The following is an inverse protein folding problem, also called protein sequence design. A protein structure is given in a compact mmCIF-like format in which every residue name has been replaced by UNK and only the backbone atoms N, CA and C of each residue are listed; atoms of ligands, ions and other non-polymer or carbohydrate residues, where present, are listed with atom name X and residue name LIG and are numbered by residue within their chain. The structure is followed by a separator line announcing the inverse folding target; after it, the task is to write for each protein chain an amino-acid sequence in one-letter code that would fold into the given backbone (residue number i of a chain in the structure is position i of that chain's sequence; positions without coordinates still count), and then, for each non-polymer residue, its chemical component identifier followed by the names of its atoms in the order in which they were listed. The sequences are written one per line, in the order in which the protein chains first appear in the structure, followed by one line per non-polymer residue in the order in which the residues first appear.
data_IF_359031503224
#
_entry.id   IF_359031503224
#
_cell.length_a   1.000
_cell.length_b   1.000
_cell.length_c   1.000
_cell.angle_alpha   90.00
_cell.angle_beta   90.00
_cell.angle_gamma   90.00
#
_symmetry.space_group_name_H-M   'P 1'
#
loop_
_entity.id
_entity.type
_entity.pdbx_description
1 polymer ?
#
# COMPACT_ATOMS: atom_id res chain seq x y z
N UNK A 1 -8.63 20.37 5.37
CA UNK A 1 -7.58 19.51 5.53
C UNK A 1 -6.43 20.64 5.19
N UNK A 2 -6.59 21.88 4.63
CA UNK A 2 -5.45 23.21 4.40
C UNK A 2 -4.95 24.03 5.24
N UNK A 3 -4.02 24.12 5.36
CA UNK A 3 -2.89 25.08 5.97
C UNK A 3 -2.55 26.39 5.23
N UNK A 4 -3.46 27.85 5.21
CA UNK A 4 -2.49 28.66 4.19
C UNK A 4 -2.62 29.69 5.06
N UNK A 5 -1.14 30.51 4.50
CA UNK A 5 -0.59 31.64 4.85
C UNK A 5 -0.55 32.66 4.20
N UNK A 6 -0.77 33.93 4.60
CA UNK A 6 -0.74 34.71 3.46
C UNK A 6 0.79 35.80 3.72
N UNK A 7 1.04 35.86 2.10
CA UNK A 7 2.32 36.48 2.03
C UNK A 7 1.97 38.14 1.03
N UNK A 8 3.35 38.62 1.43
CA UNK A 8 3.07 40.20 1.01
C UNK A 8 2.83 40.06 -0.65
N UNK A 9 2.03 39.93 -0.98
CA UNK A 9 1.87 39.68 -3.15
C UNK A 9 0.93 38.08 -3.01
N UNK A 10 0.46 37.57 -1.65
CA UNK A 10 -0.21 36.43 -2.39
C UNK A 10 -0.56 35.39 -1.07
N UNK A 11 -0.65 34.11 -1.11
CA UNK A 11 -0.68 33.53 0.06
C UNK A 11 -0.49 32.07 -0.43
N UNK A 12 0.45 30.99 -0.38
CA UNK A 12 0.96 29.69 0.24
C UNK A 12 -0.05 28.96 1.02
N UNK A 13 -0.20 27.75 0.84
CA UNK A 13 -1.31 26.88 1.31
C UNK A 13 -0.37 25.33 1.16
N UNK A 14 0.03 24.81 2.17
CA UNK A 14 -0.05 23.48 2.15
C UNK A 14 -0.85 22.60 3.44
N UNK A 15 -0.73 20.96 3.06
CA UNK A 15 -1.76 19.93 3.31
C UNK A 15 -1.75 20.10 4.55
N UNK A 16 -2.75 19.91 5.92
CA UNK A 16 -2.32 19.85 7.52
C UNK A 16 -1.81 18.33 7.56
N UNK A 17 -1.16 18.06 8.51
CA UNK A 17 -0.14 16.40 8.92
C UNK A 17 -1.14 15.50 8.64
N UNK A 18 -0.83 14.36 7.75
CA UNK A 18 -2.01 13.50 7.49
C UNK A 18 -2.92 13.43 6.49
N UNK A 19 -2.44 14.51 5.79
CA UNK A 19 -3.18 15.18 4.44
C UNK A 19 -1.98 15.01 3.09
N UNK A 20 -1.92 14.75 2.02
CA UNK A 20 -1.37 15.15 1.05
C UNK A 20 -2.11 15.32 -0.27
N UNK A 21 -1.25 16.54 -0.97
CA UNK A 21 -1.36 16.96 -2.23
C UNK A 21 -1.45 18.19 -2.65
N UNK A 22 -1.79 19.37 -3.31
CA UNK A 22 -1.03 20.30 -3.70
C UNK A 22 -1.35 21.48 -2.68
N UNK A 23 -1.96 20.96 -1.58
CA UNK A 23 -2.02 22.43 -0.95
C UNK A 23 -3.49 23.02 -1.20
N UNK A 24 -3.70 22.66 -2.31
CA UNK A 24 -5.36 23.25 -2.70
C UNK A 24 -6.40 22.16 -2.32
N UNK A 25 -5.89 20.67 -3.36
CA UNK A 25 -6.50 19.67 -3.58
C UNK A 25 -5.82 19.02 -2.19
N UNK A 26 -6.16 18.07 -1.07
CA UNK A 26 -5.55 17.37 -0.02
C UNK A 26 -6.38 16.23 0.45
N UNK A 27 -6.29 15.59 -0.04
CA UNK A 27 -6.57 13.34 0.36
C UNK A 27 -6.22 13.32 1.15
N UNK A 28 -6.97 12.83 2.22
CA UNK A 28 -6.48 12.08 3.60
C UNK A 28 -5.79 10.79 2.99
N UNK A 29 -4.38 10.69 3.51
CA UNK A 29 -2.90 9.76 3.12
C UNK A 29 -1.87 10.42 4.02
N UNK A 30 -0.83 9.81 4.21
CA UNK A 30 0.24 9.44 4.97
C UNK A 30 1.51 9.55 3.36
N UNK A 31 2.24 10.15 3.23
CA UNK A 31 3.31 10.29 2.26
C UNK A 31 4.20 9.20 2.36
N UNK A 32 4.77 8.47 1.09
CA UNK A 32 5.60 7.53 1.46
C UNK A 32 6.90 8.78 0.53
N UNK A 33 8.19 8.57 0.93
CA UNK A 33 9.24 9.14 0.37
C UNK A 33 10.52 8.12 0.00
N UNK A 34 10.34 8.70 -1.58
CA UNK A 34 11.52 8.04 -1.84
C UNK A 34 12.87 8.48 -1.65
N UNK A 35 14.12 8.36 -1.54
CA UNK A 35 15.18 8.83 -1.40
C UNK A 35 16.06 8.33 -1.89
N UNK A 36 16.91 9.03 -2.45
CA UNK A 36 18.32 8.86 -3.39
C UNK A 36 19.74 9.27 -2.19
N UNK A 37 20.07 8.81 -1.65
CA UNK A 37 21.42 8.93 -1.21
C UNK A 37 22.78 8.74 -1.98
N UNK A 38 24.01 9.51 -1.47
CA UNK A 38 25.02 9.38 -2.55
C UNK A 38 26.21 9.00 -1.11
N UNK A 39 27.34 8.15 -1.42
CA UNK A 39 27.78 8.05 -0.63
C UNK A 39 29.08 7.57 -1.00
N UNK A 40 30.14 8.43 -0.68
CA UNK A 40 31.56 7.78 -0.83
C UNK A 40 32.09 7.12 0.32
N UNK A 41 32.72 5.90 -0.24
CA UNK A 41 32.98 4.57 0.89
C UNK A 41 33.70 4.04 -0.09
N UNK A 42 34.66 2.81 0.75
CA UNK A 42 35.31 1.89 0.04
C UNK A 42 34.63 0.69 -0.05
N UNK A 43 33.86 0.08 -1.29
CA UNK A 43 33.17 -1.23 -1.67
C UNK A 43 34.20 -2.18 -1.02
N UNK A 44 35.27 -2.56 -1.56
CA UNK A 44 36.11 -3.52 -1.23
C UNK A 44 36.57 -3.79 0.34
N UNK A 45 36.57 -2.56 1.09
CA UNK A 45 36.48 -2.66 2.73
C UNK A 45 35.33 -3.31 3.29
N UNK A 46 33.83 -2.88 2.71
CA UNK A 46 32.88 -3.85 2.93
C UNK A 46 32.52 -4.78 3.05
N UNK A 47 33.10 -5.02 1.22
CA UNK A 47 33.08 -6.89 1.01
C UNK A 47 34.04 -7.77 2.16
N UNK A 48 35.02 -7.24 1.99
CA UNK A 48 35.65 -7.99 3.23
C UNK A 48 35.65 -8.27 4.63
N UNK A 49 34.86 -6.70 5.51
CA UNK A 49 34.54 -6.98 6.53
C UNK A 49 33.28 -7.46 6.69
N UNK A 50 32.27 -6.80 5.85
CA UNK A 50 30.95 -7.41 6.00
C UNK A 50 30.24 -8.48 5.23
N UNK A 51 31.31 -9.08 4.67
CA UNK A 51 31.28 -10.05 3.63
C UNK A 51 29.97 -9.64 2.20
N UNK A 52 28.93 -9.49 2.40
CA UNK A 52 28.28 -9.03 1.45
C UNK A 52 27.71 -7.63 1.70
N UNK A 53 27.20 -7.36 0.42
CA UNK A 53 26.16 -5.99 0.23
C UNK A 53 25.46 -6.02 1.16
N UNK A 54 24.29 -6.91 1.37
CA UNK A 54 22.91 -7.14 1.80
C UNK A 54 23.50 -7.36 3.33
N UNK A 55 24.77 -7.06 3.70
CA UNK A 55 24.86 -7.29 5.73
C UNK A 55 25.00 -5.50 5.91
N UNK A 56 25.82 -4.89 4.44
CA UNK A 56 25.82 -3.39 4.65
C UNK A 56 24.42 -2.96 4.39
N UNK A 57 23.28 -3.42 3.76
CA UNK A 57 21.74 -2.42 3.67
C UNK A 57 21.22 -2.72 5.13
N UNK A 58 21.52 -3.78 5.73
CA UNK A 58 20.78 -4.49 7.43
C UNK A 58 21.86 -3.24 8.03
N UNK A 59 22.74 -2.75 7.99
CA UNK A 59 23.79 -2.26 8.89
C UNK A 59 23.14 -0.58 8.69
N UNK A 60 23.10 -0.02 7.16
CA UNK A 60 22.68 0.98 7.05
C UNK A 60 21.37 1.22 7.41
N UNK A 61 20.26 0.35 7.36
CA UNK A 61 18.74 0.34 7.80
C UNK A 61 18.96 0.13 9.11
N UNK A 62 19.50 -0.01 10.04
CA UNK A 62 19.25 -0.22 11.68
C UNK A 62 19.82 1.36 12.13
N UNK A 63 21.19 1.76 11.96
CA UNK A 63 21.75 2.96 11.86
C UNK A 63 20.97 4.17 11.59
N UNK A 64 20.48 4.34 10.47
CA UNK A 64 19.38 4.81 10.14
C UNK A 64 18.21 5.18 10.51
N UNK A 65 17.35 3.74 11.08
CA UNK A 65 16.21 3.82 11.95
C UNK A 65 16.20 4.27 13.30
N UNK A 66 17.55 4.02 14.02
CA UNK A 66 17.98 4.66 14.99
C UNK A 66 18.25 5.67 15.24
N UNK A 67 18.79 6.56 14.08
CA UNK A 67 19.16 7.74 13.94
C UNK A 67 17.81 8.71 13.94
N UNK A 68 16.77 7.99 13.51
CA UNK A 68 15.67 8.99 13.03
C UNK A 68 14.10 8.66 14.13
N UNK A 69 14.98 7.35 14.94
CA UNK A 69 14.00 7.09 15.77
C UNK A 69 12.51 6.62 15.99
N UNK A 70 12.92 5.79 14.77
CA UNK A 70 11.73 5.10 13.90
C UNK A 70 12.22 3.45 13.84
N UNK A 71 10.58 2.81 14.05
CA UNK A 71 10.55 1.70 14.22
C UNK A 71 11.12 0.73 12.82
N UNK A 72 12.01 0.02 12.69
CA UNK A 72 12.51 -1.04 11.86
C UNK A 72 11.79 -1.23 10.40
N UNK A 73 10.49 -1.88 10.57
CA UNK A 73 9.77 -2.12 9.40
C UNK A 73 9.43 -0.77 8.44
N UNK A 74 9.46 0.52 9.09
CA UNK A 74 9.32 1.80 8.31
C UNK A 74 10.54 2.20 7.32
N UNK A 75 11.57 1.97 7.19
CA UNK A 75 12.26 1.61 5.72
C UNK A 75 12.90 0.46 4.98
N UNK A 76 12.58 0.28 3.38
CA UNK A 76 12.07 -0.60 3.11
C UNK A 76 12.84 -0.28 1.58
N UNK A 77 13.03 -1.27 0.66
CA UNK A 77 13.27 -1.37 -0.56
C UNK A 77 14.72 -0.49 -0.72
N UNK A 78 15.45 -1.34 0.53
CA UNK A 78 16.75 -0.89 0.11
C UNK A 78 17.97 -1.05 -1.16
N UNK A 79 18.34 -0.33 -1.87
CA UNK A 79 18.65 -1.11 -3.12
C UNK A 79 20.50 -0.20 -2.80
N UNK A 80 21.40 -0.61 -3.43
CA UNK A 80 23.01 -0.27 -3.14
C UNK A 80 23.58 -0.37 -4.66
N UNK A 81 23.46 1.10 -5.72
CA UNK A 81 24.22 1.20 -6.94
C UNK A 81 25.40 0.58 -6.21
N UNK A 82 26.47 -0.11 -6.83
CA UNK A 82 27.78 -0.36 -6.46
C UNK A 82 28.42 -0.02 -7.96
N UNK A 83 27.89 0.38 -8.82
CA UNK A 83 28.60 0.82 -10.38
C UNK A 83 28.72 2.37 -10.66
N UNK A 84 28.23 3.25 -9.82
CA UNK A 84 27.61 4.73 -9.03
C UNK A 84 29.35 4.96 -8.60
N UNK A 85 29.62 5.99 -8.51
CA UNK A 85 31.25 6.85 -7.68
C UNK A 85 30.71 8.18 -7.83
N UNK A 86 30.16 8.80 -6.63
CA UNK A 86 30.09 8.12 -4.90
C UNK A 86 28.85 7.59 -5.24
N UNK A 87 28.55 6.45 -4.71
CA UNK A 87 28.03 5.21 -4.48
C UNK A 87 26.30 5.51 -4.14
N UNK A 88 25.06 4.87 -5.15
CA UNK A 88 24.17 5.30 -4.57
C UNK A 88 23.23 4.55 -3.71
N UNK A 89 22.83 5.07 -2.76
CA UNK A 89 21.34 4.11 -2.09
C UNK A 89 20.11 4.77 -2.09
N UNK A 90 18.68 4.25 -2.65
CA UNK A 90 18.20 4.25 -2.70
C UNK A 90 17.35 3.29 -1.76
N UNK A 91 16.38 4.24 -1.03
CA UNK A 91 15.45 3.51 0.03
C UNK A 91 13.87 4.43 -0.39
N UNK A 92 13.11 3.50 0.52
CA UNK A 92 11.73 4.02 1.07
C UNK A 92 11.40 4.65 2.18
N UNK A 93 10.61 5.44 2.84
CA UNK A 93 10.12 5.32 3.89
C UNK A 93 8.78 5.62 3.95
N UNK A 94 8.03 4.46 5.01
CA UNK A 94 7.06 4.62 4.40
C UNK A 94 6.34 4.80 5.90
N UNK A 95 4.86 5.57 6.12
CA UNK A 95 4.39 5.59 7.37
C UNK A 95 4.04 4.42 7.91
N UNK A 96 4.25 4.68 9.31
CA UNK A 96 3.96 3.33 10.45
C UNK A 96 2.34 2.93 10.27
N UNK A 97 2.46 1.63 10.42
CA UNK A 97 0.89 0.83 9.96
C UNK A 97 0.31 1.03 11.41
N UNK A 98 0.80 1.29 12.71
CA UNK A 98 0.33 1.91 13.88
C UNK A 98 -0.20 3.12 14.04
N UNK A 99 -1.52 3.63 14.64
CA UNK A 99 -2.00 4.95 15.19
C UNK A 99 -1.25 5.18 16.11
N UNK A 100 -0.66 4.80 16.83
CA UNK A 100 -0.57 5.28 18.20
C UNK A 100 1.31 5.40 17.66
N UNK A 101 2.05 5.08 17.23
CA UNK A 101 3.34 5.27 16.44
C UNK A 101 3.20 6.32 15.80
N UNK A 102 2.20 6.90 14.75
CA UNK A 102 1.94 7.83 14.09
C UNK A 102 1.75 8.93 14.52
N UNK A 103 1.83 9.02 15.78
CA UNK A 103 1.73 10.23 16.36
C UNK A 103 2.94 11.18 17.14
N UNK A 104 3.86 9.74 18.10
CA UNK A 104 5.46 9.99 18.43
C UNK A 104 6.16 10.04 17.25
N UNK A 105 6.26 9.12 16.44
CA UNK A 105 7.25 8.96 14.92
C UNK A 105 6.98 10.13 14.33
N UNK A 106 8.26 10.53 13.49
CA UNK A 106 8.29 11.53 12.48
C UNK A 106 7.17 10.91 11.46
N UNK A 107 6.30 11.63 10.87
CA UNK A 107 6.30 11.32 9.15
C UNK A 107 7.34 11.06 8.50
N UNK A 108 6.90 10.27 7.13
CA UNK A 108 8.29 10.11 5.85
C UNK A 108 9.03 11.31 5.40
N UNK A 109 8.52 12.67 5.66
CA UNK A 109 8.61 13.92 5.27
C UNK A 109 9.49 14.22 6.14
N UNK A 110 9.22 13.96 7.71
CA UNK A 110 10.11 14.98 8.32
C UNK A 110 11.22 14.04 8.47
N UNK A 111 11.02 12.56 8.43
CA UNK A 111 12.20 11.55 8.66
C UNK A 111 12.85 12.05 7.96
N UNK A 112 12.92 12.39 6.83
CA UNK A 112 14.31 12.79 5.47
C UNK A 112 14.56 13.92 6.12
N UNK A 113 14.00 14.99 6.96
CA UNK A 113 14.59 16.57 7.34
C UNK A 113 15.42 15.60 8.69
N UNK A 114 14.93 15.05 9.81
CA UNK A 114 15.77 15.14 10.26
C UNK A 114 17.03 13.99 9.73
N UNK A 115 16.91 13.06 8.84
CA UNK A 115 18.26 12.40 8.61
C UNK A 115 19.73 13.37 7.73
N UNK A 116 18.83 14.76 7.29
CA UNK A 116 19.44 15.54 6.22
C UNK A 116 20.17 15.99 7.73
N UNK A 117 19.66 16.53 8.63
CA UNK A 117 20.33 17.04 10.03
C UNK A 117 21.30 16.02 10.84
N UNK A 118 21.27 14.72 10.80
CA UNK A 118 21.82 13.88 11.33
C UNK A 118 23.22 13.52 10.43
N UNK A 119 22.90 13.52 9.34
CA UNK A 119 24.11 13.47 8.23
C UNK A 119 25.03 14.92 8.10
N UNK A 120 24.36 16.18 8.49
CA UNK A 120 25.36 17.54 8.54
C UNK A 120 25.56 17.05 9.95
N UNK A 121 25.44 16.80 11.24
CA UNK A 121 25.99 16.50 12.55
C UNK A 121 27.20 15.84 12.61
N UNK A 122 28.61 16.37 12.94
CA UNK A 122 29.46 15.39 12.91
C UNK A 122 29.47 14.14 14.06
N UNK A 123 28.44 15.05 15.08
CA UNK A 123 28.66 13.76 16.56
C UNK A 123 27.33 13.45 16.56
N UNK A 124 26.48 13.01 15.07
CA UNK A 124 25.29 11.92 14.32
C UNK A 124 26.15 10.60 14.95
N UNK A 125 25.20 9.85 15.41
CA UNK A 125 25.34 8.46 15.55
C UNK A 125 24.96 7.71 14.02
N UNK A 126 24.90 8.48 12.79
CA UNK A 126 25.16 8.41 11.43
C UNK A 126 26.56 9.04 11.25
N UNK A 127 27.16 9.58 11.70
CA UNK A 127 28.56 9.99 11.50
C UNK A 127 29.55 9.39 12.45
N UNK A 128 29.16 8.81 13.47
CA UNK A 128 30.27 8.43 14.80
C UNK A 128 29.90 6.61 14.70
N UNK A 129 28.99 6.19 14.19
CA UNK A 129 28.29 4.55 14.63
C UNK A 129 28.93 4.05 13.34
N UNK A 130 28.11 2.51 13.60
CA UNK A 130 28.82 1.67 12.77
C UNK A 130 28.69 2.09 10.84
N UNK A 131 27.22 2.48 10.66
CA UNK A 131 27.78 3.56 9.11
C UNK A 131 28.71 4.22 8.99
N UNK A 132 28.75 5.29 9.56
CA UNK A 132 30.13 6.38 9.54
C UNK A 132 31.20 5.84 9.31
N UNK A 133 31.34 4.26 9.70
CA UNK A 133 32.93 3.73 9.67
C UNK A 133 33.21 2.99 8.55
N UNK A 134 31.99 3.47 7.49
CA UNK A 134 32.34 3.01 6.36
C UNK A 134 31.79 3.97 5.57
N UNK A 135 30.99 5.20 5.58
CA UNK A 135 30.80 6.00 5.18
C UNK A 135 31.34 7.34 5.42
N UNK A 136 32.47 7.90 4.64
CA UNK A 136 33.27 8.92 4.83
C UNK A 136 32.28 10.48 4.62
N UNK A 137 31.69 10.16 3.37
CA UNK A 137 30.78 11.15 3.08
C UNK A 137 29.34 11.18 2.64
N UNK A 138 28.35 11.16 2.87
CA UNK A 138 26.94 10.83 2.45
C UNK A 138 25.85 12.02 2.87
N UNK A 139 25.29 12.28 1.87
CA UNK A 139 24.13 13.27 1.71
C UNK A 139 23.23 13.05 1.02
N UNK A 140 21.85 13.56 1.28
CA UNK A 140 20.81 13.30 0.27
C UNK A 140 20.81 13.64 -0.76
N UNK A 141 20.87 13.12 -2.06
CA UNK A 141 20.78 13.76 -3.61
C UNK A 141 19.48 14.70 -3.73
N UNK A 142 18.26 13.68 -3.63
CA UNK A 142 17.12 13.81 -3.76
C UNK A 142 16.06 12.49 -3.25
N UNK A 143 14.93 13.67 -3.22
CA UNK A 143 13.78 12.77 -2.49
C UNK A 143 12.35 12.85 -3.33
N UNK A 144 11.50 12.40 -4.01
CA UNK A 144 10.24 11.74 -3.79
C UNK A 144 9.27 11.96 -2.90
N UNK A 145 8.14 12.83 -2.84
CA UNK A 145 7.20 12.43 -2.03
C UNK A 145 6.30 11.26 -2.85
N UNK A 146 5.83 10.44 -2.62
CA UNK A 146 4.73 9.40 -3.58
C UNK A 146 3.72 9.32 -2.43
N UNK A 147 2.10 10.11 -3.30
CA UNK A 147 1.14 10.00 -2.87
C UNK A 147 0.82 8.95 -2.77
N UNK A 148 -0.14 8.67 -1.64
CA UNK A 148 -0.93 6.80 -1.38
C UNK A 148 0.14 5.59 -1.18
N UNK A 149 -0.21 5.23 -0.19
CA UNK A 149 -0.53 4.25 -0.25
C UNK A 149 -1.17 3.39 -0.74
N UNK A 150 -1.13 2.66 -1.89
CA UNK A 150 -2.79 2.14 -2.31
C UNK A 150 -2.88 0.85 -1.27
N UNK A 151 -3.41 0.76 -0.15
CA UNK A 151 -3.62 -0.32 0.48
C UNK A 151 -5.53 0.11 0.38
N UNK A 152 -5.53 1.05 -0.11
CA UNK A 152 -7.32 0.72 -0.55
C UNK A 152 -7.60 -0.54 -1.46
N UNK A 153 -7.07 -0.63 -2.42
CA UNK A 153 -7.09 -1.46 -3.72
C UNK A 153 -6.71 -3.26 -3.40
N UNK A 154 -5.48 -3.17 -2.42
CA UNK A 154 -5.07 -4.29 -2.31
C UNK A 154 -5.41 -4.60 -0.68
N UNK A 155 -6.55 -4.03 0.20
CA UNK A 155 -6.99 -4.53 1.62
C UNK A 155 -7.77 -5.83 1.40
N UNK A 156 -8.26 -5.71 0.31
CA UNK A 156 -9.66 -6.67 0.06
C UNK A 156 -8.61 -7.80 -0.56
N UNK A 157 -7.88 -7.67 -1.27
CA UNK A 157 -7.26 -8.75 -2.38
C UNK A 157 -6.39 -9.44 -1.03
N UNK A 158 -5.49 -8.77 -0.53
CA UNK A 158 -4.66 -9.49 0.93
C UNK A 158 -5.75 -10.13 1.34
N UNK A 159 -7.06 -9.65 1.47
CA UNK A 159 -7.93 -10.50 3.13
C UNK A 159 -8.18 -12.04 2.46
N UNK A 160 -8.53 -11.52 1.13
CA UNK A 160 -9.07 -12.59 -0.16
C UNK A 160 -8.24 -13.73 0.10
N UNK A 161 -6.80 -13.04 -0.04
CA UNK A 161 -5.57 -14.10 -0.58
C UNK A 161 -5.21 -14.75 1.01
N UNK A 162 -5.45 -14.17 2.16
CA UNK A 162 -5.55 -14.53 3.30
C UNK A 162 -6.29 -16.16 3.77
N UNK A 163 -7.20 -16.09 3.15
CA UNK A 163 -7.83 -17.36 2.83
C UNK A 163 -7.44 -18.44 2.11
N UNK A 164 -6.20 -18.16 1.44
CA UNK A 164 -5.64 -19.76 0.86
C UNK A 164 -4.61 -19.84 1.42
N UNK A 165 -4.78 -21.32 1.50
CA UNK A 165 -3.65 -22.21 2.08
C UNK A 165 -1.96 -21.67 1.85
N UNK A 166 -0.93 -21.60 2.42
CA UNK A 166 0.01 -21.12 2.54
C UNK A 166 1.22 -21.77 1.17
N UNK A 167 0.92 -22.93 1.00
CA UNK A 167 1.57 -23.53 -0.01
C UNK A 167 1.14 -23.76 -1.16
N UNK A 168 0.15 -22.93 -1.70
CA UNK A 168 -0.79 -22.20 -2.76
C UNK A 168 -0.15 -20.99 -3.22
N UNK A 169 -0.11 -19.92 -2.18
CA UNK A 169 0.30 -18.69 -2.06
C UNK A 169 1.89 -18.76 -2.99
N UNK A 170 2.41 -19.74 -2.70
CA UNK A 170 3.83 -19.49 -2.76
C UNK A 170 4.07 -20.20 -4.04
N UNK A 171 3.08 -20.85 -4.50
CA UNK A 171 3.41 -21.69 -6.29
C UNK A 171 2.46 -20.52 -6.85
N UNK A 172 1.68 -20.35 -6.49
CA UNK A 172 0.94 -19.19 -7.72
C UNK A 172 1.42 -17.56 -7.27
N UNK A 173 1.89 -16.49 -8.68
CA UNK A 173 1.24 -14.68 -8.12
C UNK A 173 0.01 -14.63 -7.92
N UNK A 174 0.08 -13.32 -7.27
CA UNK A 174 -0.95 -13.12 -6.49
C UNK A 174 -1.94 -12.47 -7.58
N UNK A 175 -1.79 -12.11 -8.54
CA UNK A 175 -2.69 -11.48 -9.59
C UNK A 175 -3.67 -13.17 -10.29
N UNK A 176 -3.13 -13.99 -10.59
CA UNK A 176 -3.74 -15.18 -10.92
C UNK A 176 -4.71 -15.95 -9.63
N UNK A 177 -4.60 -15.71 -8.37
CA UNK A 177 -5.44 -16.00 -7.10
C UNK A 177 -6.22 -15.16 -7.12
N UNK A 178 -6.47 -13.65 -7.30
CA UNK A 178 -7.48 -12.63 -7.48
C UNK A 178 -8.28 -13.24 -8.85
N UNK A 179 -7.65 -13.62 -10.11
CA UNK A 179 -8.50 -13.88 -11.04
C UNK A 179 -9.38 -15.12 -10.86
N UNK A 180 -8.62 -15.61 -10.43
CA UNK A 180 -9.43 -17.39 -10.32
C UNK A 180 -10.66 -17.32 -8.86
N UNK A 181 -10.21 -16.75 -7.87
CA UNK A 181 -11.64 -16.55 -6.94
C UNK A 181 -12.43 -15.65 -7.14
N UNK A 182 -12.54 -14.20 -8.14
CA UNK A 182 -13.26 -13.59 -8.98
C UNK A 182 -13.69 -14.42 -9.54
N UNK A 183 -13.46 -15.57 -10.42
CA UNK A 183 -14.51 -16.30 -11.38
C UNK A 183 -15.38 -17.29 -10.48
N UNK A 184 -14.51 -17.78 -9.78
CA UNK A 184 -15.85 -18.70 -8.49
C UNK A 184 -16.96 -17.92 -7.81
N UNK A 185 -16.15 -16.49 -7.84
CA UNK A 185 -17.32 -15.89 -7.27
C UNK A 185 -18.96 -15.50 -8.36
N UNK A 186 -18.10 -14.86 -9.40
CA UNK A 186 -19.21 -14.94 -10.18
C UNK A 186 -20.12 -16.34 -10.93
N UNK A 187 -19.25 -17.16 -10.64
CA UNK A 187 -19.98 -18.71 -10.92
C UNK A 187 -21.02 -19.01 -9.78
N UNK A 188 -20.88 -18.63 -8.68
CA UNK A 188 -21.55 -18.97 -7.27
C UNK A 188 -22.79 -18.02 -7.38
N UNK A 189 -22.84 -16.94 -7.69
CA UNK A 189 -23.67 -15.80 -8.05
C UNK A 189 -25.00 -16.05 -8.86
N UNK A 190 -24.25 -16.70 -10.16
CA UNK A 190 -24.71 -17.36 -11.05
C UNK A 190 -25.92 -18.32 -11.09
N UNK A 191 -25.58 -19.48 -9.89
CA UNK A 191 -26.01 -20.04 -8.90
C UNK A 191 -26.84 -19.96 -8.29
N UNK A 192 -26.59 -19.29 -7.69
CA UNK A 192 -27.51 -18.87 -6.65
C UNK A 192 -28.84 -17.82 -7.33
N UNK A 193 -28.48 -16.88 -8.36
CA UNK A 193 -29.51 -16.37 -9.11
C UNK A 193 -30.29 -17.17 -9.80
N UNK A 194 -29.92 -18.52 -10.51
CA UNK A 194 -30.65 -19.66 -11.21
C UNK A 194 -31.33 -20.30 -10.11
N UNK A 195 -30.98 -20.88 -9.01
CA UNK A 195 -31.72 -21.31 -8.12
C UNK A 195 -32.48 -20.56 -7.18
N UNK A 196 -32.67 -19.28 -6.95
CA UNK A 196 -33.67 -18.37 -6.47
C UNK A 196 -34.69 -18.22 -7.40
N UNK A 197 -34.37 -18.26 -8.50
CA UNK A 197 -35.39 -18.15 -10.29
C UNK A 197 -35.82 -19.76 -10.23
N UNK A 198 -35.06 -21.04 -9.91
CA UNK A 198 -35.82 -21.81 -9.52
C UNK A 198 -37.08 -22.33 -8.75
N UNK A 199 -36.60 -21.63 -7.61
CA UNK A 199 -37.24 -22.31 -6.02
C UNK A 199 -38.41 -20.92 -5.87
N UNK A 200 -38.22 -19.77 -6.25
CA UNK A 200 -39.72 -18.43 -6.26
C UNK A 200 -40.51 -18.24 -7.68
N UNK A 201 -40.30 -19.47 -8.10
CA UNK A 201 -41.63 -19.56 -9.68
C UNK A 201 -42.71 -20.31 -8.73
N UNK A 202 -43.83 -19.55 -8.86
CA UNK A 202 -45.43 -20.24 -8.35
C UNK A 202 -45.80 -21.19 -8.87
N UNK A 203 -45.97 -22.55 -8.56
CA UNK A 203 -46.46 -23.57 -9.24
C UNK A 203 -47.49 -23.31 -10.39
N UNK A 204 -47.67 -23.58 -11.33
CA UNK A 204 -48.49 -23.25 -12.41
C UNK A 204 -49.45 -25.19 -11.92
N UNK A 205 -50.65 -24.55 -11.50
CA UNK A 205 -51.83 -26.03 -11.20
C UNK A 205 -52.30 -26.47 -12.60
N UNK A 206 -51.94 -27.62 -13.06
CA UNK A 206 -52.45 -28.09 -14.19
C UNK A 206 -54.12 -28.47 -13.87
N UNK A 207 -54.91 -28.20 -14.12
CA UNK A 207 -55.90 -28.65 -14.35
C UNK A 207 -56.70 -28.99 -15.78
N UNK A 208 -56.95 -30.51 -15.79
CA UNK A 208 -57.30 -31.27 -15.95
C UNK A 208 -59.01 -31.46 -16.12
N UNK A 209 -59.43 -31.07 -16.91
CA UNK A 209 -60.97 -31.27 -17.38
C UNK A 209 -61.23 -32.22 -18.37
N UNK A 210 -62.12 -33.44 -18.11
CA UNK A 210 -62.89 -34.78 -18.74
C UNK A 210 -63.77 -34.23 -18.87
N UNK A 211 -64.84 -34.30 -19.86
CA UNK A 211 -65.89 -34.41 -20.72
C UNK A 211 -67.07 -35.45 -19.79
N UNK A 212 -68.42 -34.89 -18.87
CA UNK A 212 -69.53 -35.51 -19.88
C UNK A 212 -70.77 -34.46 -19.71
N UNK A 213 -71.68 -35.00 -20.63
CA UNK A 213 -72.70 -34.03 -21.07
C UNK A 213 -74.27 -34.28 -20.18
N UNK A 214 -75.25 -33.67 -20.46
CA UNK A 214 -76.50 -33.45 -20.10
C UNK A 214 -76.59 -32.07 -19.41
N UNK A 215 -77.94 -31.25 -19.75
CA UNK A 215 -78.89 -31.08 -20.89
C UNK A 215 -80.24 -30.59 -20.51
N UNK A 216 -80.85 -29.67 -21.10
CA UNK A 216 -81.95 -28.91 -20.23
C UNK A 216 -82.03 -27.22 -20.93
N UNK A 217 -83.25 -26.85 -21.51
CA UNK A 217 -83.74 -25.91 -22.75
C UNK A 217 -83.96 -25.10 -21.44
N UNK A 218 -84.26 -23.47 -21.58
CA UNK A 218 -85.50 -22.82 -22.18
C UNK A 218 -85.07 -21.63 -22.30
N UNK A 219 -86.49 -20.67 -23.30
CA UNK A 219 -86.17 -19.84 -23.99
C UNK A 219 -87.10 -18.71 -23.82
N UNK A 220 -86.96 -17.46 -24.12
CA UNK A 220 -87.32 -16.27 -24.34
C UNK A 220 -86.54 -14.81 -24.05
N UNK A 221 -86.28 -14.23 -25.09
CA UNK A 221 -87.15 -13.30 -26.00
C UNK A 221 -87.46 -11.95 -25.31
N UNK A 222 -87.05 -10.43 -25.71
CA UNK A 222 -87.28 -9.43 -25.86
C UNK A 222 -85.93 -8.59 -25.61
N UNK A 223 -84.90 -7.74 -26.85
CA UNK A 223 -85.89 -6.71 -27.92
C UNK A 223 -85.37 -6.90 -29.13
#
# INVERSE_FOLDING_TARGET
NTKCINTQGGYFCACIKGYVGDGRTCVQGQPIVVATMSVLMDVEKIKSKLGSIEAFQELFHASVARALGISHGRIKDISVDTDSTPLKIHFRVVPSKDKTLRQTEPSAAEAIVVLQQELRNPSSSLRQGNFGDYAEVAHIEDYKLEGLTEEEELGLVEKIISWVPKPIRDAIPSSVLVGLLGAIGLLLLSCLSSFLFCCLRPKKVRASAARSAVGGDTQRRAS
#
